data_IF_827430159583
#
_entry.id   IF_827430159583
#
_cell.length_a   1.000
_cell.length_b   1.000
_cell.length_c   1.000
_cell.angle_alpha   90.00
_cell.angle_beta   90.00
_cell.angle_gamma   90.00
#
_symmetry.space_group_name_H-M   'P 1'
#
loop_
_entity.id
_entity.type
_entity.pdbx_description
1 polymer ?
#
# COMPACT_ATOMS: atom_id res chain seq x y z
N UNK A 1 4.69 -15.93 -28.68
CA UNK A 1 3.60 -16.63 -27.90
C UNK A 1 2.27 -15.92 -27.43
N UNK A 2 1.67 -16.62 -27.97
CA UNK A 2 0.24 -15.40 -27.49
C UNK A 2 -0.20 -15.81 -26.11
N UNK A 3 -0.38 -14.83 -25.70
CA UNK A 3 -0.26 -14.16 -24.13
C UNK A 3 -1.48 -13.07 -23.44
N UNK A 4 -2.37 -13.74 -22.60
CA UNK A 4 -3.05 -13.22 -22.33
C UNK A 4 -3.01 -12.04 -21.01
N UNK A 5 -3.61 -11.15 -21.00
CA UNK A 5 -3.32 -10.05 -19.89
C UNK A 5 -4.30 -10.38 -18.65
N UNK A 6 -4.37 -10.60 -17.25
CA UNK A 6 -4.86 -10.33 -16.47
C UNK A 6 -4.57 -9.01 -15.66
N UNK A 7 -6.24 -8.20 -15.51
CA UNK A 7 -6.04 -7.14 -14.27
C UNK A 7 -6.55 -7.81 -12.85
N UNK A 8 -6.24 -7.69 -11.64
CA UNK A 8 -6.97 -7.63 -10.37
C UNK A 8 -7.21 -6.89 -9.47
N UNK A 9 -7.88 -6.61 -8.98
CA UNK A 9 -8.24 -5.78 -7.66
C UNK A 9 -9.02 -6.31 -6.61
N UNK A 10 -7.78 -6.56 -5.66
CA UNK A 10 -8.13 -7.24 -4.13
C UNK A 10 -8.85 -6.31 -3.34
N UNK A 11 -9.92 -6.02 -2.94
CA UNK A 11 -11.03 -5.71 -2.16
C UNK A 11 -10.97 -6.32 -0.98
N UNK A 12 -11.53 -5.66 0.33
CA UNK A 12 -11.81 -6.38 1.73
C UNK A 12 -12.57 -7.09 1.34
N UNK A 13 -13.80 -7.05 0.45
CA UNK A 13 -14.97 -7.82 0.25
C UNK A 13 -14.77 -8.73 -0.55
N UNK A 14 -14.41 -8.31 -1.68
CA UNK A 14 -14.56 -9.11 -3.06
C UNK A 14 -12.86 -8.88 -4.11
N UNK A 15 -12.55 -9.97 -4.54
CA UNK A 15 -11.36 -10.01 -5.95
C UNK A 15 -12.19 -9.92 -6.91
N UNK A 16 -12.30 -8.65 -7.67
CA UNK A 16 -12.43 -8.32 -9.01
C UNK A 16 -11.15 -8.91 -10.02
N UNK A 17 -11.64 -9.35 -11.06
CA UNK A 17 -10.52 -9.92 -12.40
C UNK A 17 -10.80 -9.81 -13.34
N UNK A 18 -10.31 -8.76 -14.37
CA UNK A 18 -10.49 -8.53 -15.65
C UNK A 18 -9.01 -9.37 -16.35
N UNK A 19 -9.94 -10.62 -17.78
CA UNK A 19 -9.04 -11.07 -18.49
C UNK A 19 -9.28 -10.02 -19.73
N UNK A 20 -8.16 -9.99 -20.39
CA UNK A 20 -8.15 -9.76 -22.48
C UNK A 20 -7.25 -10.63 -22.79
N UNK A 21 -7.87 -11.61 -23.33
CA UNK A 21 -7.36 -12.15 -24.99
C UNK A 21 -6.60 -11.18 -25.84
N UNK A 22 -6.07 -11.67 -26.56
CA UNK A 22 -5.61 -11.53 -27.77
C UNK A 22 -6.07 -10.78 -29.00
N UNK A 23 -7.35 -11.57 -28.86
CA UNK A 23 -8.58 -11.15 -30.09
C UNK A 23 -9.67 -9.96 -29.47
N UNK A 24 -8.43 -9.56 -28.14
CA UNK A 24 -9.73 -8.51 -27.49
C UNK A 24 -10.74 -8.87 -26.80
N UNK A 25 -11.00 -9.95 -26.85
CA UNK A 25 -12.40 -10.45 -25.52
C UNK A 25 -12.20 -10.31 -24.29
N UNK A 26 -12.94 -9.70 -23.56
CA UNK A 26 -12.79 -9.51 -22.34
C UNK A 26 -13.58 -10.51 -21.64
N UNK A 27 -13.24 -11.55 -20.23
CA UNK A 27 -14.02 -11.97 -19.57
C UNK A 27 -13.29 -11.13 -18.11
N UNK A 28 -14.75 -11.51 -17.12
CA UNK A 28 -14.73 -11.11 -15.85
C UNK A 28 -14.84 -11.99 -15.08
N UNK A 29 -14.65 -11.75 -13.75
CA UNK A 29 -14.50 -12.52 -12.51
C UNK A 29 -14.76 -11.73 -11.01
N UNK A 30 -15.88 -12.51 -10.50
CA UNK A 30 -15.54 -11.52 -9.32
C UNK A 30 -15.86 -12.85 -8.12
N UNK A 31 -15.29 -12.85 -7.34
CA UNK A 31 -15.07 -14.00 -5.81
C UNK A 31 -15.07 -13.17 -4.80
N UNK A 32 -15.44 -13.72 -3.45
CA UNK A 32 -14.91 -13.46 -2.21
C UNK A 32 -13.89 -13.39 -1.86
N UNK A 33 -13.18 -11.83 -1.26
CA UNK A 33 -11.92 -12.26 -1.10
C UNK A 33 -11.92 -12.92 0.27
N UNK A 34 -10.55 -13.67 0.20
CA UNK A 34 -9.97 -14.84 1.25
C UNK A 34 -8.79 -13.86 2.23
N UNK A 35 -9.38 -13.87 3.57
CA UNK A 35 -8.71 -12.36 4.12
C UNK A 35 -7.63 -13.35 5.23
N UNK A 36 -7.61 -14.29 5.06
CA UNK A 36 -6.46 -15.10 5.82
C UNK A 36 -5.08 -15.20 4.75
N UNK A 37 -5.50 -15.26 3.60
CA UNK A 37 -4.54 -15.71 2.39
C UNK A 37 -5.28 -14.78 1.26
N UNK A 38 -5.19 -13.82 0.60
CA UNK A 38 -5.72 -12.98 -0.42
C UNK A 38 -5.31 -13.98 -1.79
N UNK A 39 -4.10 -14.40 -1.64
CA UNK A 39 -3.70 -15.02 -2.75
C UNK A 39 -4.50 -16.39 -3.39
N UNK A 40 -5.69 -16.77 -2.53
CA UNK A 40 -6.64 -18.03 -2.86
C UNK A 40 -8.01 -17.24 -3.31
N UNK A 41 -8.22 -16.22 -2.81
CA UNK A 41 -9.15 -15.35 -3.95
C UNK A 41 -8.27 -15.12 -5.11
N UNK A 42 -7.41 -14.42 -5.73
CA UNK A 42 -6.66 -14.24 -6.51
C UNK A 42 -6.77 -15.62 -7.72
N UNK A 43 -6.29 -16.88 -6.89
CA UNK A 43 -6.36 -17.90 -8.09
C UNK A 43 -7.69 -18.36 -8.19
N UNK A 44 -8.64 -18.86 -7.14
CA UNK A 44 -10.27 -18.54 -7.57
C UNK A 44 -10.99 -17.90 -8.67
N UNK A 45 -10.23 -16.30 -8.67
CA UNK A 45 -10.70 -15.85 -10.01
C UNK A 45 -10.42 -15.68 -10.60
N UNK A 46 -8.79 -16.64 -11.11
CA UNK A 46 -8.26 -17.00 -12.31
C UNK A 46 -9.39 -18.14 -12.81
N UNK A 47 -9.37 -18.95 -12.16
CA UNK A 47 -10.32 -20.28 -12.34
C UNK A 47 -11.24 -20.00 -13.21
N UNK A 48 -11.88 -18.86 -12.93
CA UNK A 48 -13.59 -18.68 -13.14
C UNK A 48 -13.20 -18.43 -14.58
N UNK A 49 -11.79 -17.64 -15.58
CA UNK A 49 -11.66 -17.40 -16.74
C UNK A 49 -11.80 -18.43 -17.25
N UNK A 50 -11.48 -19.27 -17.03
CA UNK A 50 -10.37 -20.86 -17.57
C UNK A 50 -9.45 -20.61 -18.45
N UNK A 51 -8.98 -19.68 -18.36
CA UNK A 51 -7.44 -19.31 -18.96
C UNK A 51 -6.40 -20.22 -18.19
N UNK A 52 -5.78 -20.98 -18.69
CA UNK A 52 -4.34 -21.76 -18.22
C UNK A 52 -3.11 -20.47 -18.19
N UNK A 53 -3.01 -20.18 -16.88
CA UNK A 53 -1.88 -19.80 -16.08
C UNK A 53 -0.78 -19.74 -17.01
N UNK A 54 -0.05 -20.98 -17.73
CA UNK A 54 0.82 -20.64 -19.04
C UNK A 54 0.72 -19.84 -19.68
N UNK A 55 -0.63 -19.48 -20.01
CA UNK A 55 -1.13 -18.80 -21.38
C UNK A 55 -1.07 -17.04 -20.86
N UNK A 56 -0.73 -16.73 -19.61
CA UNK A 56 -0.73 -15.52 -18.50
C UNK A 56 0.57 -15.12 -19.26
N UNK A 57 0.71 -13.78 -19.82
CA UNK A 57 2.10 -13.04 -20.41
C UNK A 57 1.86 -11.89 -18.91
N UNK A 58 0.93 -11.47 -18.90
CA UNK A 58 1.14 -10.49 -17.41
C UNK A 58 0.17 -10.56 -16.62
N UNK A 59 0.20 -10.34 -15.30
CA UNK A 59 -0.80 -10.11 -14.34
C UNK A 59 -0.71 -8.46 -13.51
N UNK A 60 -1.55 -7.67 -13.72
CA UNK A 60 -1.79 -6.46 -12.91
C UNK A 60 -2.18 -6.56 -11.79
N UNK A 61 -1.65 -6.19 -10.60
CA UNK A 61 -2.22 -6.57 -9.72
C UNK A 61 -2.14 -5.47 -8.96
N UNK A 62 -3.60 -4.77 -8.23
CA UNK A 62 -3.98 -4.03 -7.53
C UNK A 62 -4.73 -4.36 -6.42
N UNK A 63 -4.18 -3.86 -5.06
CA UNK A 63 -5.09 -4.19 -3.95
C UNK A 63 -5.35 -2.99 -2.85
N UNK A 64 -6.35 -2.74 -2.18
CA UNK A 64 -6.83 -2.06 -1.50
C UNK A 64 -6.02 -2.24 0.43
N UNK A 65 -5.56 -3.55 0.04
CA UNK A 65 -4.97 -4.11 1.89
C UNK A 65 -3.88 -2.89 2.48
N UNK A 66 -2.95 -2.51 1.45
CA UNK A 66 -2.07 -1.26 1.57
C UNK A 66 -2.55 0.03 2.18
N UNK A 67 -3.53 0.42 1.98
CA UNK A 67 -4.21 1.41 2.05
C UNK A 67 -5.30 1.64 3.69
N UNK A 68 -6.06 0.26 3.44
CA UNK A 68 -6.91 -0.10 4.17
C UNK A 68 -6.23 0.00 5.87
N UNK A 69 -4.82 -0.57 5.31
CA UNK A 69 -4.14 -0.54 7.06
C UNK A 69 -2.95 0.22 7.37
N UNK A 70 -3.38 1.43 6.51
CA UNK A 70 -2.63 2.73 7.11
C UNK A 70 -3.78 3.52 7.69
N UNK A 71 -4.93 3.01 6.92
CA UNK A 71 -6.16 4.48 7.73
C UNK A 71 -6.64 3.21 8.99
N UNK A 72 -6.62 1.67 8.87
CA UNK A 72 -7.47 1.13 10.02
C UNK A 72 -5.68 1.46 11.17
N UNK A 73 -4.56 1.99 11.10
CA UNK A 73 -3.09 1.70 11.95
C UNK A 73 -2.89 0.24 11.95
N UNK A 74 -3.34 -0.79 10.97
CA UNK A 74 -3.03 -2.03 11.53
C UNK A 74 -1.71 -1.77 10.71
N UNK A 75 -0.70 -1.73 10.69
CA UNK A 75 0.97 -1.56 10.72
C UNK A 75 1.63 -2.50 11.67
N UNK A 76 2.96 -2.74 11.02
CA UNK A 76 3.78 -3.50 12.13
C UNK A 76 4.76 -2.57 12.74
N UNK A 77 4.88 -2.68 13.44
CA UNK A 77 5.34 -2.02 15.10
C UNK A 77 6.88 -1.50 14.48
N UNK A 78 6.77 -0.40 14.14
CA UNK A 78 8.13 0.82 13.73
C UNK A 78 8.88 1.26 14.49
N UNK A 79 10.26 1.59 14.50
CA UNK A 79 10.93 2.82 14.90
C UNK A 79 11.35 3.67 14.14
N UNK A 80 12.03 5.29 14.63
CA UNK A 80 11.94 6.26 13.56
C UNK A 80 13.57 6.23 14.26
N UNK A 81 14.62 6.67 13.08
CA UNK A 81 16.10 7.11 13.58
C UNK A 81 15.63 8.29 13.04
N UNK A 82 16.06 9.74 13.84
CA UNK A 82 16.61 11.15 12.92
C UNK A 82 17.60 11.49 13.05
N UNK A 83 18.13 12.24 13.13
CA UNK A 83 19.00 13.57 13.77
C UNK A 83 19.07 13.92 14.48
N UNK A 84 19.49 14.23 15.58
CA UNK A 84 19.24 15.13 17.44
C UNK A 84 18.42 16.59 16.31
N UNK A 85 17.85 16.99 17.24
CA UNK A 85 16.79 17.84 17.39
C UNK A 85 15.62 17.28 16.00
N UNK A 86 15.26 16.82 15.35
CA UNK A 86 14.41 16.29 14.67
C UNK A 86 13.44 14.83 14.94
N UNK A 87 13.61 14.60 16.34
CA UNK A 87 12.94 13.22 17.08
C UNK A 87 11.02 13.95 17.01
N UNK A 88 10.58 14.98 16.67
CA UNK A 88 9.28 15.48 16.93
C UNK A 88 8.65 15.94 14.93
N UNK A 89 9.54 15.49 14.47
CA UNK A 89 9.06 15.92 12.76
C UNK A 89 7.82 15.33 12.69
N UNK A 90 7.34 14.26 12.94
CA UNK A 90 5.83 13.68 13.01
C UNK A 90 4.62 14.24 13.18
N UNK A 91 5.36 14.64 14.81
CA UNK A 91 4.32 15.77 15.58
C UNK A 91 3.70 17.09 14.81
N UNK A 92 4.96 17.85 14.28
CA UNK A 92 4.96 18.61 13.85
C UNK A 92 4.44 18.33 12.72
N UNK A 93 4.31 18.19 11.67
CA UNK A 93 3.98 17.31 10.46
C UNK A 93 4.79 19.19 9.41
N UNK A 94 3.54 18.55 8.42
CA UNK A 94 3.88 19.84 7.34
C UNK A 94 2.96 20.45 7.01
N UNK A 95 2.11 20.98 7.78
CA UNK A 95 0.80 21.63 7.83
C UNK A 95 -0.30 21.01 7.51
N UNK A 96 -0.26 19.59 7.35
CA UNK A 96 -1.46 18.81 7.27
C UNK A 96 -2.20 19.33 8.11
N UNK A 97 -3.51 19.66 7.27
CA UNK A 97 -5.06 20.16 7.76
C UNK A 97 -6.02 18.80 8.20
N UNK A 98 -6.25 17.74 8.79
CA UNK A 98 -6.95 16.60 9.27
C UNK A 98 -8.36 17.23 8.82
N UNK A 99 -9.21 18.45 9.70
CA UNK A 99 -9.74 19.20 9.47
C UNK A 99 -9.28 20.65 8.31
N UNK A 100 -10.29 20.63 7.50
CA UNK A 100 -10.23 21.20 6.46
C UNK A 100 -10.50 22.70 7.23
N UNK A 101 -11.58 22.86 7.86
CA UNK A 101 -11.96 24.13 8.59
C UNK A 101 -11.97 23.99 10.07
N UNK A 102 -11.02 24.01 10.56
CA UNK A 102 -10.26 24.36 12.50
C UNK A 102 -9.41 25.24 12.79
N UNK A 103 -9.80 25.80 13.45
CA UNK A 103 -8.55 26.62 14.38
C UNK A 103 -7.61 26.03 15.53
N UNK A 104 -7.75 24.96 15.78
CA UNK A 104 -6.82 23.82 16.31
C UNK A 104 -7.12 22.41 15.70
N UNK A 105 -6.01 21.11 16.21
CA UNK A 105 -6.24 19.73 15.29
C UNK A 105 -5.51 19.42 16.26
N UNK A 106 -5.45 17.97 16.36
CA UNK A 106 -4.53 17.07 16.72
C UNK A 106 -3.96 16.19 15.29
N UNK A 107 -2.69 15.75 15.77
CA UNK A 107 -2.05 14.43 14.74
C UNK A 107 -1.84 13.51 15.76
N UNK A 108 -2.52 12.31 15.25
CA UNK A 108 -1.68 11.25 16.09
C UNK A 108 -0.61 10.35 15.25
N UNK A 109 0.94 10.40 15.10
CA UNK A 109 2.36 9.72 14.50
C UNK A 109 2.09 8.87 14.42
N UNK A 110 2.25 8.00 13.03
CA UNK A 110 2.57 6.49 12.69
C UNK A 110 2.76 5.72 14.05
N UNK A 111 4.56 6.55 14.44
CA UNK A 111 5.62 5.83 14.70
C UNK A 111 5.65 6.96 15.94
N UNK A 112 4.90 6.32 18.06
CA UNK A 112 4.88 7.16 18.75
C UNK A 112 6.09 7.33 19.43
N UNK A 113 6.24 8.29 20.70
CA UNK A 113 7.53 9.00 20.42
C UNK A 113 8.63 7.76 21.27
N UNK A 114 7.78 7.20 21.86
CA UNK A 114 9.08 6.49 22.24
C UNK A 114 9.84 5.22 21.93
N UNK A 115 9.10 5.57 20.27
CA UNK A 115 10.22 4.48 19.62
C UNK A 115 10.92 5.45 18.44
N UNK A 116 10.96 6.56 18.74
CA UNK A 116 11.95 7.88 18.04
C UNK A 116 12.90 7.37 18.59
N UNK A 117 14.34 7.20 18.10
CA UNK A 117 15.11 7.81 18.57
C UNK A 117 16.31 8.76 18.14
N UNK A 118 17.47 9.26 18.55
CA UNK A 118 18.39 10.46 17.68
C UNK A 118 19.94 9.84 17.83
N UNK A 119 20.37 10.49 16.19
CA UNK A 119 21.48 10.15 16.12
C UNK A 119 22.10 11.23 15.92
N UNK A 120 23.72 11.60 16.53
CA UNK A 120 24.71 13.08 16.32
C UNK A 120 24.97 12.43 15.16
N UNK A 121 24.73 13.74 14.45
CA UNK A 121 25.07 13.64 12.83
C UNK A 121 24.28 15.00 12.08
N UNK A 122 25.03 15.66 11.47
CA UNK A 122 24.33 16.84 10.65
C UNK A 122 25.06 16.87 9.03
N UNK A 123 24.19 17.29 7.93
CA UNK A 123 24.39 17.16 6.59
C UNK A 123 23.66 18.60 6.30
N UNK A 124 24.52 19.87 6.09
CA UNK A 124 23.32 21.09 4.86
C UNK A 124 23.09 20.75 3.76
N UNK A 125 22.77 21.85 3.60
CA UNK A 125 21.72 21.79 2.25
C UNK A 125 22.64 21.50 0.52
N UNK A 126 24.24 21.96 1.21
CA UNK A 126 25.38 21.58 0.07
C UNK A 126 25.97 19.89 0.09
N UNK A 127 25.22 19.45 1.09
CA UNK A 127 25.71 17.96 1.68
C UNK A 127 26.87 17.30 2.16
N UNK A 128 27.68 18.60 2.76
CA UNK A 128 28.44 18.68 3.75
C UNK A 128 28.12 18.22 5.00
N UNK A 129 28.98 17.59 5.65
CA UNK A 129 28.79 17.22 7.10
C UNK A 129 29.53 18.04 8.14
N UNK A 130 28.60 18.44 9.16
CA UNK A 130 28.56 19.92 9.68
C UNK A 130 28.33 19.40 11.31
N UNK A 131 28.02 17.93 11.83
CA UNK A 131 27.90 17.00 13.09
C UNK A 131 28.03 15.95 12.68
#
# INVERSE_FOLDING_TARGET
MQQTSIGVDVGGTFTDLIQLDEQGRVSIAKVPTTLDNQAHGVLAAIGQTGVSLAEVGVIVHGTTTTTNAVLERKLARTGLITTRGFRDVLELGRRTRPSAYGLTGGFEPLIPRELRYEVSERMDADGAVVQ
#
